data_IF_937779548792
#
_entry.id   IF_937779548792
#
_cell.length_a   1.000
_cell.length_b   1.000
_cell.length_c   1.000
_cell.angle_alpha   90.00
_cell.angle_beta   90.00
_cell.angle_gamma   90.00
#
_symmetry.space_group_name_H-M   'P 1'
#
loop_
_entity.id
_entity.type
_entity.pdbx_description
1 polymer ?
#
# COMPACT_ATOMS: atom_id res chain seq x y z
N UNK A 1 8.61 -20.42 -11.45
CA UNK A 1 10.36 -20.12 -11.14
C UNK A 1 10.73 -18.75 -10.86
N UNK A 2 11.09 -18.05 -9.87
CA UNK A 2 11.77 -16.64 -9.30
C UNK A 2 13.17 -16.81 -10.08
N UNK A 3 13.14 -15.76 -10.95
CA UNK A 3 14.32 -15.03 -11.52
C UNK A 3 14.89 -14.20 -10.18
N UNK A 4 15.57 -14.61 -9.69
CA UNK A 4 16.29 -14.02 -8.53
C UNK A 4 17.48 -12.99 -8.72
N UNK A 5 17.98 -13.29 -10.57
CA UNK A 5 19.38 -12.33 -10.42
C UNK A 5 18.45 -10.76 -11.17
N UNK A 6 17.43 -11.16 -11.94
CA UNK A 6 16.42 -9.83 -12.72
C UNK A 6 15.62 -9.41 -10.92
N UNK A 7 15.48 -10.30 -10.34
CA UNK A 7 15.07 -9.21 -9.04
C UNK A 7 15.93 -8.23 -8.37
N UNK A 8 17.03 -8.69 -8.06
CA UNK A 8 18.36 -7.79 -8.07
C UNK A 8 18.28 -7.08 -8.53
N UNK A 9 18.81 -6.95 -9.39
CA UNK A 9 19.00 -5.56 -10.66
C UNK A 9 17.81 -4.71 -10.58
N UNK A 10 16.53 -5.49 -10.48
CA UNK A 10 14.99 -4.30 -10.89
C UNK A 10 15.01 -3.42 -9.64
N UNK A 11 16.17 -4.28 -8.15
CA UNK A 11 15.67 -3.38 -6.79
C UNK A 11 16.55 -1.83 -6.97
N UNK A 12 17.88 -2.60 -7.21
CA UNK A 12 19.00 -1.93 -7.91
C UNK A 12 18.73 -0.50 -8.65
N UNK A 13 17.83 -0.78 -9.36
CA UNK A 13 16.93 0.26 -10.69
C UNK A 13 16.61 1.14 -9.67
N UNK A 14 15.41 0.59 -8.93
CA UNK A 14 14.66 1.74 -8.77
C UNK A 14 15.31 1.97 -7.48
N UNK A 15 16.42 2.33 -6.68
CA UNK A 15 17.06 2.59 -5.58
C UNK A 15 17.91 3.79 -6.71
N UNK A 16 18.64 3.54 -7.68
CA UNK A 16 19.15 4.63 -8.59
C UNK A 16 18.22 5.54 -9.19
N UNK A 17 16.93 4.91 -9.31
CA UNK A 17 15.75 5.94 -9.68
C UNK A 17 14.75 6.78 -8.58
N UNK A 18 15.78 6.62 -7.14
CA UNK A 18 15.60 7.49 -6.04
C UNK A 18 13.96 7.28 -6.02
N UNK A 19 13.44 6.22 -5.95
CA UNK A 19 12.27 6.03 -5.25
C UNK A 19 12.60 6.07 -3.58
N UNK A 20 11.63 6.11 -2.78
CA UNK A 20 11.43 6.54 -1.17
C UNK A 20 10.97 5.58 -0.71
N UNK A 21 10.59 3.82 -1.35
CA UNK A 21 10.18 2.78 -0.68
C UNK A 21 9.71 1.48 -1.90
N UNK A 22 9.66 0.14 -1.82
CA UNK A 22 9.83 -0.53 -2.39
C UNK A 22 8.46 -1.45 -1.75
N UNK A 23 7.04 -1.50 -2.75
CA UNK A 23 6.14 -2.49 -2.51
C UNK A 23 6.23 -4.04 -2.98
N UNK A 24 6.37 -4.86 -2.28
CA UNK A 24 6.27 -6.05 -2.85
C UNK A 24 5.06 -7.07 -2.87
N UNK A 25 4.63 -8.01 -3.28
CA UNK A 25 3.41 -8.94 -3.14
C UNK A 25 2.39 -8.38 -2.98
N UNK A 26 2.13 -7.45 -4.03
CA UNK A 26 1.01 -6.57 -4.37
C UNK A 26 0.65 -7.55 -5.77
N UNK A 27 -0.76 -7.08 -6.10
CA UNK A 27 -1.41 -7.35 -7.39
C UNK A 27 -0.38 -7.34 -8.98
N UNK A 28 0.48 -6.03 -8.63
CA UNK A 28 1.33 -5.96 -9.96
C UNK A 28 2.69 -6.58 -10.13
N UNK A 29 2.42 -7.79 -8.58
CA UNK A 29 3.47 -8.48 -8.15
C UNK A 29 3.18 -9.88 -8.35
N UNK A 30 2.05 -10.09 -8.50
CA UNK A 30 1.55 -11.58 -9.12
C UNK A 30 1.29 -12.45 -7.74
N UNK A 31 1.61 -12.28 -6.36
CA UNK A 31 1.61 -12.26 -5.31
C UNK A 31 0.63 -13.75 -5.02
N UNK A 32 -0.73 -13.44 -5.95
CA UNK A 32 -1.75 -15.41 -5.70
C UNK A 32 -0.95 -16.53 -6.63
N UNK A 33 0.09 -15.99 -7.61
CA UNK A 33 0.67 -16.81 -8.83
C UNK A 33 2.31 -17.88 -7.93
N UNK A 34 2.46 -17.16 -6.61
CA UNK A 34 3.80 -17.69 -5.94
C UNK A 34 2.89 -18.51 -4.96
N UNK A 35 3.75 -19.98 -4.48
CA UNK A 35 3.71 -20.92 -3.78
C UNK A 35 4.11 -19.53 -1.95
N UNK A 36 3.50 -20.02 -1.09
CA UNK A 36 3.90 -19.90 0.06
C UNK A 36 5.96 -19.35 0.64
N UNK A 37 6.12 -20.59 0.56
CA UNK A 37 7.45 -20.60 -0.05
C UNK A 37 8.65 -19.66 -0.68
N UNK A 38 8.02 -19.73 -2.36
CA UNK A 38 8.77 -18.51 -2.79
C UNK A 38 8.40 -17.24 -2.68
N UNK A 39 6.68 -16.80 -2.21
CA UNK A 39 6.85 -15.56 -1.48
C UNK A 39 7.83 -14.88 -0.39
N UNK A 40 8.18 -16.30 0.57
CA UNK A 40 9.19 -15.92 1.18
C UNK A 40 10.28 -15.76 1.15
N UNK A 41 10.67 -16.47 0.34
CA UNK A 41 12.30 -16.33 -0.56
C UNK A 41 12.66 -15.25 -1.55
N UNK A 42 11.42 -14.63 -1.91
CA UNK A 42 11.18 -13.60 -2.53
C UNK A 42 11.33 -11.88 -1.64
N UNK A 43 10.54 -12.67 -0.87
CA UNK A 43 10.55 -11.20 0.26
C UNK A 43 11.94 -11.39 0.88
N UNK A 44 12.64 -12.23 1.26
CA UNK A 44 14.34 -12.42 2.17
C UNK A 44 15.01 -11.95 0.90
N UNK A 45 14.94 -12.46 -0.25
CA UNK A 45 15.82 -11.66 -1.50
C UNK A 45 15.64 -10.11 -1.58
N UNK A 46 14.93 -9.72 -1.53
CA UNK A 46 14.16 -8.32 -1.60
C UNK A 46 14.68 -7.48 -0.28
N UNK A 47 14.57 -7.73 0.74
CA UNK A 47 14.80 -7.40 1.90
C UNK A 47 16.54 -7.35 1.71
N UNK A 48 16.86 -7.92 1.37
CA UNK A 48 19.27 -8.30 1.76
C UNK A 48 19.43 -7.10 0.46
N UNK A 49 18.82 -6.96 -0.39
CA UNK A 49 19.20 -6.36 -1.65
C UNK A 49 18.73 -4.89 -1.32
N UNK A 50 17.79 -4.54 -0.98
CA UNK A 50 17.74 -3.01 -0.18
C UNK A 50 18.27 -2.70 0.79
N UNK A 51 18.88 -3.39 1.50
CA UNK A 51 19.66 -3.10 2.43
C UNK A 51 19.71 -1.75 3.36
N UNK A 52 18.44 -1.55 3.77
CA UNK A 52 18.04 -0.78 4.82
C UNK A 52 18.00 0.49 3.74
N UNK A 53 18.47 0.86 2.75
CA UNK A 53 18.29 1.91 1.80
C UNK A 53 16.87 2.89 1.90
N UNK A 54 15.91 2.09 1.78
CA UNK A 54 14.47 2.71 1.82
C UNK A 54 13.57 1.30 2.46
N UNK A 55 12.07 1.93 3.14
CA UNK A 55 11.81 0.95 3.79
C UNK A 55 11.00 -0.16 2.38
N UNK A 56 10.98 -1.33 3.20
CA UNK A 56 9.68 -2.09 2.22
C UNK A 56 8.71 -2.48 2.92
N UNK A 57 7.30 -2.45 1.89
CA UNK A 57 6.01 -2.79 2.56
C UNK A 57 5.69 -4.33 1.71
N UNK A 58 4.89 -5.36 2.48
CA UNK A 58 4.66 -6.23 1.92
C UNK A 58 3.42 -6.65 1.48
N UNK A 59 2.85 -7.14 0.73
CA UNK A 59 1.37 -7.35 0.42
C UNK A 59 1.16 -8.78 1.17
N UNK A 60 0.40 -9.33 1.98
CA UNK A 60 0.06 -10.03 2.83
C UNK A 60 -1.31 -10.51 2.47
N UNK A 61 -2.12 -9.82 1.75
CA UNK A 61 -3.42 -10.47 0.90
C UNK A 61 -3.47 -11.61 0.92
N UNK A 62 -4.41 -12.50 1.31
CA UNK A 62 -4.75 -13.47 1.58
C UNK A 62 -6.12 -14.15 2.21
N UNK A 63 -7.30 -14.92 1.47
CA UNK A 63 -8.43 -15.49 1.85
C UNK A 63 -8.97 -16.07 3.12
N UNK A 64 -7.68 -16.64 3.54
CA UNK A 64 -7.19 -17.06 5.02
C UNK A 64 -6.58 -16.56 5.75
N UNK A 65 -7.41 -16.04 6.86
CA UNK A 65 -6.70 -14.95 7.44
C UNK A 65 -5.27 -15.47 8.44
N UNK A 66 -5.40 -16.82 8.73
CA UNK A 66 -4.05 -17.35 9.68
C UNK A 66 -3.19 -17.35 8.41
N UNK A 67 -3.48 -17.54 7.30
CA UNK A 67 -1.87 -17.45 6.28
C UNK A 67 -1.68 -15.96 5.88
N UNK A 68 -2.61 -14.86 5.92
CA UNK A 68 -2.18 -13.76 6.08
C UNK A 68 -1.41 -13.42 7.52
N UNK A 69 -1.69 -13.63 8.65
CA UNK A 69 -0.61 -13.51 9.65
C UNK A 69 0.35 -14.09 9.53
N UNK A 70 0.64 -15.11 9.08
CA UNK A 70 2.15 -16.06 9.08
C UNK A 70 2.80 -15.63 8.19
N UNK A 71 2.09 -14.28 7.09
CA UNK A 71 2.79 -13.93 6.46
C UNK A 71 3.52 -13.15 6.67
N UNK A 72 2.66 -12.36 7.41
CA UNK A 72 2.80 -10.44 8.24
C UNK A 72 4.14 -11.11 9.21
N UNK A 73 3.61 -11.80 9.80
CA UNK A 73 4.78 -12.16 11.18
C UNK A 73 6.21 -12.19 10.29
N UNK A 74 5.87 -13.09 9.46
CA UNK A 74 7.40 -13.23 8.78
C UNK A 74 8.15 -12.52 7.81
N UNK A 75 7.54 -11.11 7.38
CA UNK A 75 7.66 -10.45 7.11
C UNK A 75 8.36 -9.39 7.96
N UNK A 76 7.27 -8.90 9.13
CA UNK A 76 8.11 -8.30 10.54
C UNK A 76 9.65 -9.13 11.10
N UNK A 77 9.66 -10.15 11.12
CA UNK A 77 10.71 -10.51 11.89
C UNK A 77 11.88 -10.99 10.52
N UNK A 78 11.64 -10.28 8.64
CA UNK A 78 12.31 -10.45 7.83
C UNK A 78 12.82 -8.49 7.56
N UNK A 79 12.51 -8.13 8.79
CA UNK A 79 12.74 -5.91 8.95
C UNK A 79 12.07 -5.73 7.54
N UNK A 80 11.07 -6.22 7.10
CA UNK A 80 10.03 -4.95 6.66
C UNK A 80 9.17 -4.09 7.18
N UNK A 81 9.21 -2.74 6.78
CA UNK A 81 8.48 -1.68 7.46
C UNK A 81 7.10 -1.72 7.62
N UNK A 82 6.79 -2.78 7.24
CA UNK A 82 4.83 -2.75 7.52
C UNK A 82 4.27 -3.76 6.04
N UNK A 83 3.39 -4.43 6.22
CA UNK A 83 2.34 -4.94 5.56
C UNK A 83 1.29 -4.15 4.89
N UNK A 84 0.84 -4.44 3.38
CA UNK A 84 -0.21 -4.06 2.60
C UNK A 84 -1.36 -5.22 2.68
N UNK A 85 -3.30 -4.97 3.03
CA UNK A 85 -3.73 -6.11 2.86
C UNK A 85 -4.77 -4.68 2.09
N UNK A 86 -5.24 -6.08 1.20
CA UNK A 86 -6.96 -5.61 0.22
C UNK A 86 -7.72 -6.34 0.80
N UNK A 87 -8.74 -6.14 0.84
CA UNK A 87 -9.50 -7.21 1.31
C UNK A 87 -9.68 -8.04 0.27
N UNK A 88 -10.68 -9.26 0.67
CA UNK A 88 -10.78 -10.70 -0.57
C UNK A 88 -11.79 -10.25 -1.30
N UNK A 89 -11.84 -10.49 -2.50
CA UNK A 89 -12.92 -10.34 -3.94
C UNK A 89 -14.64 -10.76 -2.95
N UNK A 90 -15.27 -10.06 -3.55
CA UNK A 90 -16.98 -10.32 -3.22
C UNK A 90 -17.44 -9.78 -1.99
N UNK A 91 -17.12 -9.28 -1.22
CA UNK A 91 -17.37 -8.86 0.78
C UNK A 91 -18.49 -8.74 0.22
N UNK A 92 -19.12 -7.75 -0.57
CA UNK A 92 -20.10 -7.01 -0.98
C UNK A 92 -21.41 -5.74 0.11
N UNK A 93 -20.88 -5.96 1.34
CA UNK A 93 -21.18 -4.97 2.52
C UNK A 93 -20.33 -4.40 2.76
N UNK A 94 -20.44 -2.99 3.55
CA UNK A 94 -19.28 -1.99 4.28
C UNK A 94 -19.41 -2.98 5.55
N UNK A 95 -20.83 -3.46 6.49
CA UNK A 95 -20.30 -4.17 7.40
C UNK A 95 -19.70 -5.33 7.48
N UNK A 96 -19.62 -5.94 6.39
CA UNK A 96 -19.11 -7.48 6.86
C UNK A 96 -17.43 -6.62 5.90
N UNK A 97 -17.25 -5.64 5.36
CA UNK A 97 -15.49 -5.10 4.65
C UNK A 97 -15.36 -5.15 6.64
N UNK A 98 -16.28 -4.15 7.37
CA UNK A 98 -15.65 -3.96 8.12
C UNK A 98 -15.43 -4.60 9.65
N UNK A 99 -16.07 -5.63 9.30
CA UNK A 99 -16.07 -6.85 10.44
C UNK A 99 -14.70 -7.81 10.00
N UNK A 100 -14.54 -8.15 8.61
CA UNK A 100 -13.34 -8.85 7.93
C UNK A 100 -11.89 -7.69 8.62
N UNK A 101 -12.00 -6.64 8.16
CA UNK A 101 -10.80 -5.76 8.72
C UNK A 101 -10.35 -6.30 10.39
N UNK A 102 -11.31 -5.61 11.38
CA UNK A 102 -11.66 -5.36 12.55
C UNK A 102 -10.84 -6.84 12.93
N UNK A 103 -11.58 -8.10 12.38
CA UNK A 103 -11.65 -9.39 12.75
C UNK A 103 -9.65 -9.74 12.22
N UNK A 104 -8.94 -9.30 11.26
CA UNK A 104 -7.66 -9.39 10.83
C UNK A 104 -7.09 -8.09 11.68
N UNK A 105 -7.33 -7.14 11.54
CA UNK A 105 -6.32 -6.35 12.63
C UNK A 105 -6.34 -6.76 14.08
N UNK A 106 -7.72 -7.15 14.71
CA UNK A 106 -7.50 -8.08 16.18
C UNK A 106 -6.66 -9.03 16.21
N UNK A 107 -6.59 -10.30 15.24
CA UNK A 107 -5.12 -11.16 15.07
C UNK A 107 -3.79 -10.73 14.76
N UNK A 108 -3.50 -9.12 14.01
CA UNK A 108 -2.26 -8.79 13.73
C UNK A 108 -1.76 -8.47 15.13
N UNK A 109 -0.45 -8.68 15.15
CA UNK A 109 0.20 -7.51 16.53
C UNK A 109 0.21 -5.88 16.28
N UNK A 110 -0.31 -5.31 17.20
CA UNK A 110 -0.65 -3.76 17.30
C UNK A 110 0.56 -2.90 16.84
N UNK A 111 1.79 -3.37 17.01
CA UNK A 111 3.01 -3.17 16.30
C UNK A 111 3.25 -2.94 15.11
N UNK A 112 2.66 -3.88 14.28
CA UNK A 112 2.51 -4.03 12.78
C UNK A 112 2.37 -3.26 12.07
N UNK A 113 2.81 -2.17 11.29
CA UNK A 113 2.06 -1.06 10.23
C UNK A 113 0.99 -1.43 9.36
N UNK A 114 0.07 -0.89 8.76
CA UNK A 114 -0.69 -1.72 8.01
C UNK A 114 -0.75 -0.29 7.03
N UNK A 115 -0.58 -0.88 5.75
CA UNK A 115 -1.34 -0.14 4.52
C UNK A 115 -2.33 -0.76 3.88
N UNK A 116 -3.75 0.00 4.03
CA UNK A 116 -5.04 -0.47 4.08
C UNK A 116 -5.02 -0.34 1.99
N UNK A 117 -5.03 -1.25 0.94
CA UNK A 117 -5.28 -0.89 -0.63
C UNK A 117 -6.98 -0.90 -0.91
N UNK A 118 -7.18 0.19 -1.26
CA UNK A 118 -8.52 0.37 -1.55
C UNK A 118 -8.45 0.68 -3.15
N UNK A 119 -8.71 -0.65 -3.65
CA UNK A 119 -8.76 -1.45 -5.39
C UNK A 119 -9.73 -1.85 -6.06
N UNK A 120 -10.97 -0.88 -5.97
CA UNK A 120 -12.46 -1.42 -6.45
C UNK A 120 -11.94 -2.25 -7.33
N UNK A 121 -11.57 -2.06 -8.54
CA UNK A 121 -11.44 -2.65 -9.45
C UNK A 121 -10.93 -4.16 -9.22
N UNK A 122 -10.44 -4.52 -9.02
CA UNK A 122 -9.94 -5.91 -8.50
C UNK A 122 -10.74 -6.51 -7.43
N UNK A 123 -10.41 -5.94 -6.58
CA UNK A 123 -11.34 -6.32 -5.22
C UNK A 123 -13.17 -7.12 -5.42
N UNK A 124 -13.50 -5.69 -6.22
CA UNK A 124 -14.60 -5.72 -6.30
C UNK A 124 -15.58 -5.25 -4.93
N UNK A 125 -14.78 -4.26 -3.90
CA UNK A 125 -14.71 -3.80 -2.70
C UNK A 125 -14.63 -2.86 -2.54
N UNK A 126 -15.96 -1.81 -2.45
CA UNK A 126 -15.59 -0.36 -2.15
C UNK A 126 -16.04 -0.01 -0.57
N UNK A 127 -14.46 0.53 -0.23
CA UNK A 127 -14.64 1.39 1.28
C UNK A 127 -15.50 2.70 1.51
N UNK A 128 -16.09 3.28 1.98
CA UNK A 128 -16.37 4.65 2.53
C UNK A 128 -15.86 5.47 3.04
N UNK A 129 -15.60 6.29 2.77
CA UNK A 129 -15.10 7.21 4.11
C UNK A 129 -15.44 7.48 5.48
N UNK A 130 -16.56 7.09 5.60
CA UNK A 130 -17.00 6.74 7.28
C UNK A 130 -16.54 5.31 7.58
N UNK A 131 -16.53 4.69 6.75
CA UNK A 131 -15.94 3.49 7.23
C UNK A 131 -14.64 3.19 7.48
N UNK A 132 -13.97 3.85 6.62
CA UNK A 132 -12.04 4.05 6.36
C UNK A 132 -12.12 5.15 7.86
N UNK A 133 -12.80 6.08 8.00
CA UNK A 133 -12.36 6.62 9.69
C UNK A 133 -12.61 6.22 10.25
N UNK A 134 -13.61 5.18 10.63
CA UNK A 134 -13.84 4.81 11.75
C UNK A 134 -12.59 3.42 11.71
N UNK A 135 -12.28 2.68 11.10
CA UNK A 135 -11.08 2.01 11.01
C UNK A 135 -9.69 2.37 11.60
N UNK A 136 -9.56 3.79 11.13
CA UNK A 136 -8.16 4.35 11.09
C UNK A 136 -8.34 4.97 13.07
N UNK A 137 -9.27 5.04 13.36
CA UNK A 137 -9.98 6.17 14.87
C UNK A 137 -9.79 4.50 16.06
N UNK A 138 -10.14 3.39 14.93
CA UNK A 138 -9.93 1.88 15.78
C UNK A 138 -8.71 1.45 16.36
N UNK A 139 -8.22 1.61 15.16
CA UNK A 139 -7.22 0.67 15.01
C UNK A 139 -5.49 1.86 14.37
N UNK A 140 -4.80 2.24 15.33
CA UNK A 140 -3.49 2.86 15.09
C UNK A 140 -2.60 2.36 14.27
N UNK A 141 -2.24 1.55 13.65
CA UNK A 141 -1.64 0.26 12.83
C UNK A 141 -2.01 0.93 11.48
N UNK A 142 -2.99 1.33 11.57
CA UNK A 142 -3.24 1.35 10.50
C UNK A 142 -2.83 2.49 9.62
N UNK A 143 -1.94 2.76 9.18
CA UNK A 143 -0.82 4.02 8.81
C UNK A 143 -1.02 4.67 7.71
N UNK A 144 -1.23 4.05 6.85
CA UNK A 144 -1.25 4.22 5.26
C UNK A 144 -2.70 3.90 3.91
N UNK A 145 -3.01 4.58 3.44
CA UNK A 145 -3.87 4.15 2.82
C UNK A 145 -3.66 4.23 1.26
N UNK A 146 -3.45 2.87 0.11
CA UNK A 146 -3.08 3.29 -0.65
C UNK A 146 -4.40 2.63 -1.88
N UNK A 147 -4.69 4.47 -2.85
CA UNK A 147 -6.01 4.72 -3.22
C UNK A 147 -5.91 4.56 -4.87
N UNK A 148 -6.89 3.46 -5.10
CA UNK A 148 -6.62 2.93 -6.85
C UNK A 148 -8.31 2.85 -6.47
N UNK A 149 -9.43 3.56 -5.93
CA UNK A 149 -10.43 4.13 -6.85
C UNK A 149 -10.58 4.88 -7.70
N UNK A 150 -11.60 4.22 -9.14
CA UNK A 150 -11.46 4.96 -10.01
C UNK A 150 -12.94 5.65 -10.31
N UNK A 151 -13.93 6.53 -10.51
CA UNK A 151 -12.80 7.82 -10.67
C UNK A 151 -12.60 8.41 -8.47
N UNK A 152 -11.19 8.45 -8.54
CA UNK A 152 -11.42 8.41 -6.60
C UNK A 152 -10.89 9.72 -6.34
N UNK A 153 -10.70 11.14 -7.13
CA UNK A 153 -10.19 12.01 -6.11
C UNK A 153 -11.02 12.43 -5.06
N UNK A 154 -12.83 12.34 -5.31
CA UNK A 154 -13.27 12.94 -4.41
C UNK A 154 -13.56 12.51 -3.02
N UNK A 155 -13.41 10.81 -2.95
CA UNK A 155 -13.13 10.18 -2.00
C UNK A 155 -11.29 10.47 -1.49
N UNK A 156 -10.81 10.85 -2.04
CA UNK A 156 -9.65 11.76 -1.26
C UNK A 156 -9.54 12.97 -0.70
N UNK A 157 -10.08 13.82 -1.46
CA UNK A 157 -10.55 15.43 -0.79
C UNK A 157 -11.03 14.55 0.53
N UNK A 158 -12.38 13.84 0.56
CA UNK A 158 -12.88 13.89 1.46
C UNK A 158 -12.48 13.10 2.79
N UNK A 159 -11.28 12.26 2.49
CA UNK A 159 -10.18 11.76 3.83
C UNK A 159 -9.43 12.42 4.38
N UNK A 160 -8.83 13.56 3.21
CA UNK A 160 -7.80 14.87 4.17
C UNK A 160 -8.50 15.79 4.87
N UNK A 161 -9.90 16.43 4.18
CA UNK A 161 -11.07 17.14 4.65
C UNK A 161 -11.14 16.53 6.43
N UNK A 162 -11.72 15.25 6.57
CA UNK A 162 -11.85 14.30 8.06
C UNK A 162 -10.21 14.89 8.90
N UNK A 163 -9.27 14.39 8.48
CA UNK A 163 -7.87 14.87 9.24
C UNK A 163 -7.40 16.34 9.16
N UNK A 164 -7.73 16.94 8.26
CA UNK A 164 -7.55 18.37 8.88
C UNK A 164 -8.51 19.47 9.58
N UNK A 165 -9.72 18.61 9.70
CA UNK A 165 -10.78 19.18 10.77
C UNK A 165 -10.51 18.38 12.45
N UNK A 166 -9.36 17.47 11.91
CA UNK A 166 -9.25 17.10 13.53
C UNK A 166 -10.45 15.85 13.85
N UNK A 167 -11.11 15.52 12.73
CA UNK A 167 -12.50 14.55 12.82
C UNK A 167 -11.48 13.24 13.10
N UNK A 168 -10.73 12.96 12.39
CA UNK A 168 -9.37 12.10 12.49
C UNK A 168 -8.15 12.40 11.98
N UNK A 169 -7.46 11.15 12.90
CA UNK A 169 -6.12 11.60 12.68
C UNK A 169 -5.73 11.36 11.26
N UNK A 170 -4.47 11.79 11.01
CA UNK A 170 -3.95 11.73 9.30
C UNK A 170 -2.88 10.51 9.76
N UNK A 171 -3.36 9.59 8.24
CA UNK A 171 -2.53 8.69 7.64
C UNK A 171 -2.06 8.91 5.97
N UNK A 172 -0.57 8.46 5.82
CA UNK A 172 -0.45 8.56 4.68
C UNK A 172 -1.42 7.96 3.54
N UNK A 173 -1.60 9.44 2.23
CA UNK A 173 -2.35 8.55 1.21
C UNK A 173 -1.55 8.56 0.02
N UNK A 174 -1.34 7.60 -0.10
CA UNK A 174 -0.54 7.20 -1.56
C UNK A 174 -1.15 6.38 -2.97
N UNK A 175 -1.32 6.86 -3.95
CA UNK A 175 -1.97 6.90 -5.43
C UNK A 175 -1.24 5.76 -6.42
N UNK A 176 -2.54 5.00 -6.87
CA UNK A 176 -2.14 3.55 -8.19
C UNK A 176 -2.32 4.24 -8.87
N UNK A 177 -3.16 3.27 -9.79
CA UNK A 177 -3.55 3.33 -11.52
C UNK A 177 -2.46 3.83 -11.84
N UNK A 178 -0.58 3.46 -12.07
CA UNK A 178 0.27 4.21 -12.70
C UNK A 178 1.03 5.23 -12.10
N UNK A 179 -0.23 5.82 -11.91
CA UNK A 179 0.07 7.78 -11.62
C UNK A 179 -0.26 8.38 -12.33
N UNK A 180 -1.49 7.75 -13.06
CA UNK A 180 -2.18 8.51 -14.22
C UNK A 180 -3.07 9.76 -13.91
N UNK A 181 -3.35 10.14 -12.20
CA UNK A 181 -4.14 11.33 -11.67
C UNK A 181 -3.15 12.12 -10.74
N UNK A 182 -1.93 11.45 -10.64
CA UNK A 182 -0.66 11.65 -9.97
C UNK A 182 -0.62 13.15 -9.42
N UNK A 183 -0.75 13.88 -10.49
CA UNK A 183 -0.47 15.42 -10.22
C UNK A 183 -1.86 16.14 -9.71
N UNK A 184 -3.21 15.73 -9.77
CA UNK A 184 -4.12 16.11 -9.41
C UNK A 184 -4.95 15.54 -8.06
N UNK A 185 -3.76 14.24 -7.34
CA UNK A 185 -4.22 13.61 -6.27
C UNK A 185 -3.50 14.36 -5.27
N UNK A 186 -2.22 14.24 -5.60
CA UNK A 186 -1.01 15.47 -4.68
C UNK A 186 -1.84 16.99 -4.35
N UNK A 187 -2.23 17.09 -5.60
CA UNK A 187 -3.26 18.62 -5.19
C UNK A 187 -4.29 18.92 -4.33
N UNK A 188 -4.86 17.37 -3.83
CA UNK A 188 -6.03 17.51 -3.10
C UNK A 188 -5.64 16.43 -2.19
N UNK A 189 -4.20 16.65 -1.72
CA UNK A 189 -3.87 16.02 -0.52
C UNK A 189 -3.15 14.70 -0.30
N UNK A 190 -2.83 13.98 -1.37
CA UNK A 190 -1.93 12.64 -1.78
C UNK A 190 -0.43 12.77 -1.01
N UNK A 191 -0.13 11.62 -0.30
CA UNK A 191 1.49 12.32 0.02
C UNK A 191 2.79 11.79 -0.69
N UNK A 192 2.43 11.43 -2.03
CA UNK A 192 3.04 10.48 -2.84
C UNK A 192 2.26 9.38 -3.72
N UNK A 193 2.74 8.55 -4.60
CA UNK A 193 2.46 7.59 -5.66
C UNK A 193 2.94 5.88 -4.68
N UNK A 194 2.47 5.07 -4.91
CA UNK A 194 3.17 3.72 -4.80
C UNK A 194 2.01 3.02 -6.09
N UNK A 195 2.81 2.20 -6.70
CA UNK A 195 2.10 1.91 -8.25
C UNK A 195 3.31 1.18 -9.05
N UNK A 196 2.86 0.39 -10.05
CA UNK A 196 3.62 0.23 -11.07
C UNK A 196 4.01 0.63 -12.25
N UNK A 197 5.07 1.62 -12.40
CA UNK A 197 5.31 2.14 -13.34
C UNK A 197 7.02 2.09 -14.29
N UNK A 198 6.48 1.92 -15.37
CA UNK A 198 8.40 1.55 -15.52
C UNK A 198 9.62 2.72 -15.73
N UNK A 199 8.61 3.74 -15.79
CA UNK A 199 9.56 4.97 -15.54
C UNK A 199 9.42 5.71 -14.21
N UNK A 200 10.16 5.05 -13.12
CA UNK A 200 9.86 5.50 -11.79
C UNK A 200 9.95 6.94 -11.30
N UNK A 201 11.39 7.02 -12.16
CA UNK A 201 11.73 8.81 -12.03
C UNK A 201 10.73 9.62 -12.50
N UNK A 202 9.93 9.70 -13.09
CA UNK A 202 8.71 10.71 -13.57
C UNK A 202 8.08 10.93 -12.36
N UNK A 203 7.36 9.44 -11.82
CA UNK A 203 6.38 9.63 -10.82
C UNK A 203 7.50 10.64 -9.39
N UNK A 204 9.04 9.87 -9.02
CA UNK A 204 9.87 11.10 -8.36
C UNK A 204 9.57 12.71 -8.50
N UNK A 205 9.95 12.71 -9.89
CA UNK A 205 10.31 14.20 -10.03
C UNK A 205 8.94 14.77 -9.88
N UNK A 206 7.16 14.45 -10.06
CA UNK A 206 5.94 14.87 -10.02
C UNK A 206 5.71 14.93 -8.84
N UNK A 207 6.34 13.82 -7.46
CA UNK A 207 6.20 14.57 -6.65
C UNK A 207 7.02 15.72 -5.49
N UNK A 208 8.17 15.79 -5.83
CA UNK A 208 9.24 16.92 -5.72
C UNK A 208 9.29 17.83 -6.38
N UNK A 209 8.77 18.19 -7.17
CA UNK A 209 7.88 19.21 -7.84
C UNK A 209 6.86 19.73 -7.20
N UNK A 210 5.75 18.78 -6.72
CA UNK A 210 4.89 19.36 -5.96
C UNK A 210 5.22 19.76 -4.74
N UNK A 211 6.47 19.57 -3.89
CA UNK A 211 6.51 19.73 -2.48
C UNK A 211 7.27 20.75 -2.58
N UNK A 212 7.76 21.25 -3.67
CA UNK A 212 8.80 22.81 -3.54
C UNK A 212 7.47 23.73 -4.16
N UNK A 213 6.10 23.17 -4.16
CA UNK A 213 5.20 24.58 -4.95
C UNK A 213 5.14 24.81 -6.26
N UNK A 214 5.84 23.71 -7.00
CA UNK A 214 6.05 24.08 -8.70
C UNK A 214 5.23 22.88 -9.43
N UNK A 215 4.12 23.79 -9.26
CA UNK A 215 2.40 22.74 -9.67
C UNK A 215 2.08 23.13 -11.19
N UNK A 216 3.08 23.84 -12.26
CA UNK A 216 3.08 23.96 -13.07
C UNK A 216 3.76 23.55 -14.12
N UNK A 217 4.85 23.11 -13.44
CA UNK A 217 6.43 22.71 -14.54
C UNK A 217 6.06 21.15 -14.45
#
# INVERSE_FOLDING_TARGET
ELDIESTKKLIDFYIEKGVNGITILGVMGEAPKLTAEESKIFLKTVIKQVNNQVPVIVGVSNPGIDNLIDLANFSMDADAAGVMIAPPPGIGTEEKLYNYLANTLDKLDARIPVCYQDYPFFTKTEISVATFNKIIGEYDQVVMFKHEEWPGLNKLSRIRYSSDKGDTRRVSILTGNGGLFLPQEMQRGADGAMTGFAYPEMLVEVIKLHQQGKIDE
#
